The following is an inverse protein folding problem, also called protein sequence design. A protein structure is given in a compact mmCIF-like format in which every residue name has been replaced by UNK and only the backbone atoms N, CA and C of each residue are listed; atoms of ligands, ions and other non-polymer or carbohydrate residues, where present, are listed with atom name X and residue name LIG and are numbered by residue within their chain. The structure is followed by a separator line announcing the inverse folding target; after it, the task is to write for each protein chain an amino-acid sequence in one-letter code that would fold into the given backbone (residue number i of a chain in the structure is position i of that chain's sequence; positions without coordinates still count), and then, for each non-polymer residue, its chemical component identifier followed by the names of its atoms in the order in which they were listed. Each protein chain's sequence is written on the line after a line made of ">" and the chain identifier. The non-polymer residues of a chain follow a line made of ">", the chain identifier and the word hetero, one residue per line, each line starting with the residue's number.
data_IF_783015264289
#
_entry.id   IF_783015264289
#
_cell.length_a   1.000
_cell.length_b   1.000
_cell.length_c   1.000
_cell.angle_alpha   90.00
_cell.angle_beta   90.00
_cell.angle_gamma   90.00
#
_symmetry.space_group_name_H-M   'P 1'
#
loop_
_entity.id
_entity.type
_entity.pdbx_description
1 polymer ?
#
# COMPACT_ATOMS: atom_id res chain seq x y z
N UNK A 1 58.14 -10.29 -25.96
CA UNK A 1 56.96 -9.29 -26.38
C UNK A 1 57.57 -8.01 -26.43
N UNK A 2 57.13 -7.48 -27.70
CA UNK A 2 57.37 -6.08 -27.76
C UNK A 2 57.32 -4.93 -26.58
N UNK A 3 57.98 -4.54 -25.96
CA UNK A 3 57.40 -3.75 -24.94
C UNK A 3 57.05 -1.95 -25.48
N UNK A 4 55.96 -2.22 -25.35
CA UNK A 4 55.17 -0.85 -25.84
C UNK A 4 55.59 0.63 -25.12
N UNK A 5 55.70 1.90 -26.22
CA UNK A 5 56.77 2.61 -25.85
C UNK A 5 55.47 3.87 -25.15
N UNK A 6 55.80 4.21 -24.32
CA UNK A 6 54.77 5.18 -23.73
C UNK A 6 53.65 6.03 -24.55
N UNK A 7 54.16 6.65 -25.38
CA UNK A 7 53.70 7.57 -26.39
C UNK A 7 52.75 7.08 -27.22
N UNK A 8 53.02 5.11 -27.55
CA UNK A 8 51.86 4.36 -28.17
C UNK A 8 50.28 4.46 -27.14
N UNK A 9 51.32 4.31 -25.95
CA UNK A 9 49.48 4.17 -24.82
C UNK A 9 49.12 5.17 -24.73
N UNK A 10 49.36 6.38 -24.56
CA UNK A 10 48.90 8.14 -24.67
C UNK A 10 47.82 7.79 -25.97
N UNK A 11 48.42 7.34 -27.10
CA UNK A 11 48.06 7.95 -28.56
C UNK A 11 46.61 7.02 -28.18
N UNK A 12 46.78 5.72 -28.06
CA UNK A 12 46.01 4.64 -27.71
C UNK A 12 44.46 4.81 -26.93
N UNK A 13 45.08 5.93 -25.63
CA UNK A 13 43.72 6.19 -24.77
C UNK A 13 43.21 7.33 -25.17
N UNK A 14 43.78 8.61 -26.50
CA UNK A 14 43.23 9.49 -26.46
C UNK A 14 42.47 9.05 -27.77
N UNK A 15 42.79 8.01 -28.32
CA UNK A 15 41.59 7.54 -29.92
C UNK A 15 40.75 7.11 -28.58
N UNK A 16 40.70 6.52 -27.53
CA UNK A 16 39.55 5.38 -27.31
C UNK A 16 39.27 5.89 -25.93
N UNK A 17 38.45 7.07 -26.20
CA UNK A 17 38.15 7.80 -24.12
C UNK A 17 37.30 6.75 -23.60
N UNK A 18 36.58 5.90 -24.28
CA UNK A 18 35.85 5.47 -23.57
C UNK A 18 36.24 3.86 -22.72
N UNK A 19 37.35 3.89 -23.29
CA UNK A 19 38.42 2.54 -22.98
C UNK A 19 38.08 2.29 -21.41
N UNK A 20 38.43 3.67 -20.72
CA UNK A 20 38.87 3.63 -19.01
C UNK A 20 37.16 3.62 -18.35
N UNK A 21 35.90 4.00 -19.03
CA UNK A 21 34.77 3.67 -18.61
C UNK A 21 34.13 2.71 -18.15
N UNK A 22 34.29 1.67 -19.84
CA UNK A 22 34.18 0.38 -20.04
C UNK A 22 35.21 -0.85 -19.09
N UNK A 23 36.51 -0.30 -18.65
CA UNK A 23 37.16 -1.04 -17.44
C UNK A 23 37.70 -0.18 -16.49
N UNK A 24 36.58 -0.26 -15.71
CA UNK A 24 36.57 0.89 -14.28
C UNK A 24 37.87 -0.26 -12.99
N UNK A 25 38.00 -1.58 -13.77
CA UNK A 25 39.07 -2.04 -12.36
C UNK A 25 39.93 -1.73 -12.73
N UNK A 26 40.91 -1.25 -14.12
CA UNK A 26 42.05 -0.49 -14.79
C UNK A 26 42.24 1.03 -13.99
N UNK A 27 41.47 1.43 -14.32
CA UNK A 27 40.99 2.68 -13.07
C UNK A 27 41.40 2.71 -11.55
N UNK A 28 40.93 1.90 -10.99
CA UNK A 28 40.85 1.77 -9.65
C UNK A 28 42.53 0.85 -9.24
N UNK A 29 43.03 -0.06 -10.03
CA UNK A 29 44.88 0.07 -10.23
C UNK A 29 45.52 0.92 -10.30
N UNK A 30 45.29 1.68 -11.41
CA UNK A 30 46.11 3.00 -11.33
C UNK A 30 45.83 4.20 -10.58
N UNK A 31 44.76 3.96 -9.99
CA UNK A 31 44.90 5.02 -8.82
C UNK A 31 45.39 5.01 -7.55
N UNK A 32 45.41 3.17 -7.02
CA UNK A 32 46.44 2.73 -6.31
C UNK A 32 47.47 2.74 -6.13
N UNK A 33 48.30 3.10 -8.13
CA UNK A 33 49.82 3.76 -7.81
C UNK A 33 49.76 4.45 -7.75
N UNK A 34 49.41 5.54 -7.80
CA UNK A 34 49.31 6.84 -7.76
C UNK A 34 48.82 7.49 -6.00
N UNK A 35 48.49 6.51 -5.14
CA UNK A 35 47.96 7.00 -4.18
C UNK A 35 49.31 6.91 -3.12
N UNK A 36 50.82 6.48 -3.47
CA UNK A 36 51.85 7.07 -2.99
C UNK A 36 52.30 8.90 -2.76
N UNK A 37 50.96 9.81 -3.32
CA UNK A 37 51.35 11.21 -3.71
C UNK A 37 49.24 11.35 -3.49
N UNK A 38 48.30 10.99 -2.47
CA UNK A 38 47.01 11.64 -3.03
C UNK A 38 45.94 10.77 -1.83
N UNK A 39 46.17 11.53 -0.91
CA UNK A 39 44.82 11.23 0.49
C UNK A 39 43.82 11.71 -0.16
N UNK A 40 43.66 12.16 -1.22
CA UNK A 40 42.24 13.23 -1.64
C UNK A 40 41.09 12.18 -2.47
N UNK A 41 41.73 10.86 -3.12
CA UNK A 41 40.60 10.10 -3.62
C UNK A 41 39.99 8.98 -2.94
N UNK A 42 40.44 8.94 -1.82
CA UNK A 42 39.69 8.04 -0.79
C UNK A 42 38.02 8.81 -0.61
N UNK A 43 38.71 9.95 0.39
CA UNK A 43 37.65 10.85 0.74
C UNK A 43 36.68 11.19 0.05
N UNK A 44 36.88 11.12 -1.29
CA UNK A 44 36.22 11.69 -2.45
C UNK A 44 35.27 10.57 -2.54
N UNK A 45 35.50 9.05 -2.64
CA UNK A 45 34.71 8.04 -2.92
C UNK A 45 33.93 8.10 -1.63
N UNK A 46 34.08 7.80 -0.51
CA UNK A 46 33.74 7.83 0.85
C UNK A 46 32.54 9.31 1.24
N UNK A 47 32.93 10.42 0.34
CA UNK A 47 32.11 11.18 0.51
C UNK A 47 31.00 10.97 -0.29
N UNK A 48 31.35 10.10 -1.68
CA UNK A 48 30.01 9.72 -2.57
C UNK A 48 28.83 9.09 -1.69
N UNK A 49 29.95 8.03 -1.66
CA UNK A 49 29.26 7.13 -0.83
C UNK A 49 28.11 7.60 0.64
N UNK A 50 28.32 7.95 1.31
CA UNK A 50 27.85 8.52 1.62
C UNK A 50 26.65 9.87 1.58
N UNK A 51 26.81 10.55 0.40
CA UNK A 51 25.69 11.25 -0.04
C UNK A 51 24.43 10.35 -0.88
N UNK A 52 24.64 9.49 -1.34
CA UNK A 52 24.37 8.16 -1.89
C UNK A 52 23.51 7.67 -0.74
N UNK A 53 23.70 6.77 0.16
CA UNK A 53 23.50 6.75 1.60
C UNK A 53 22.10 7.75 2.26
N UNK A 54 22.94 8.84 2.50
CA UNK A 54 21.85 10.14 3.02
C UNK A 54 20.59 10.52 2.38
N UNK A 55 20.45 10.45 0.68
CA UNK A 55 19.95 10.45 0.45
C UNK A 55 18.61 8.98 0.00
N UNK A 56 19.84 7.80 0.13
CA UNK A 56 18.41 6.47 0.31
C UNK A 56 17.77 7.23 1.98
N UNK A 57 18.42 7.37 2.87
CA UNK A 57 17.56 7.30 4.16
C UNK A 57 16.83 8.14 3.98
N UNK A 58 17.27 9.71 3.19
CA UNK A 58 16.25 10.95 3.17
C UNK A 58 14.76 10.17 2.29
N UNK A 59 15.02 9.41 1.23
CA UNK A 59 13.90 9.05 0.56
C UNK A 59 12.71 8.10 1.75
N UNK A 60 13.41 7.33 2.55
CA UNK A 60 13.32 5.96 3.22
C UNK A 60 12.08 7.15 4.23
N UNK A 61 12.43 7.82 4.97
CA UNK A 61 12.08 9.01 6.03
C UNK A 61 11.09 9.54 5.41
N UNK A 62 10.99 10.34 4.17
CA UNK A 62 9.83 10.99 3.34
C UNK A 62 8.46 9.77 3.30
N UNK A 63 9.11 8.25 2.37
CA UNK A 63 7.87 7.33 2.51
C UNK A 63 7.19 6.81 3.82
N UNK A 64 7.72 7.13 4.91
CA UNK A 64 7.48 6.40 6.26
C UNK A 64 6.47 7.73 6.70
N UNK A 65 7.00 8.64 6.62
CA UNK A 65 5.93 10.16 6.82
C UNK A 65 5.01 9.81 6.30
N UNK A 66 5.07 9.71 4.77
CA UNK A 66 3.35 9.07 3.66
C UNK A 66 2.53 8.24 4.50
N UNK A 67 3.19 7.08 4.73
CA UNK A 67 2.47 5.90 5.50
C UNK A 67 2.24 6.48 6.58
N UNK A 68 2.74 6.86 8.00
CA UNK A 68 2.38 8.05 9.11
C UNK A 68 0.96 8.40 8.52
N UNK A 69 1.07 9.24 7.39
CA UNK A 69 0.18 10.19 7.29
C UNK A 69 -1.06 9.33 6.56
N UNK A 70 -0.80 8.54 6.10
CA UNK A 70 -1.79 7.92 5.02
C UNK A 70 -2.65 6.90 6.91
N UNK A 71 -2.06 6.30 7.33
CA UNK A 71 -2.51 5.52 8.61
C UNK A 71 -3.68 6.64 9.63
N UNK A 72 -2.82 7.22 9.60
CA UNK A 72 -3.51 8.88 10.67
C UNK A 72 -4.89 9.25 10.36
N UNK A 73 -4.65 8.98 9.07
CA UNK A 73 -6.30 9.42 8.16
C UNK A 73 -7.04 8.42 8.50
N UNK A 74 -6.74 7.02 7.85
CA UNK A 74 -7.76 5.90 7.94
C UNK A 74 -8.02 6.12 9.47
N UNK A 75 -6.96 5.71 10.62
CA UNK A 75 -7.40 6.10 12.14
C UNK A 75 -7.97 7.11 12.50
N UNK A 76 -8.46 7.94 11.96
CA UNK A 76 -9.16 9.30 12.09
C UNK A 76 -10.51 9.16 11.61
N UNK A 77 -10.83 8.15 10.11
CA UNK A 77 -12.09 8.15 9.66
C UNK A 77 -12.78 7.23 10.45
N UNK A 78 -12.04 5.75 11.00
CA UNK A 78 -12.52 4.71 11.61
C UNK A 78 -13.20 5.08 13.26
N UNK A 79 -12.62 6.53 13.23
CA UNK A 79 -12.49 7.02 14.88
C UNK A 79 -14.33 7.79 15.45
N UNK A 80 -14.53 8.75 13.46
CA UNK A 80 -15.66 8.86 13.55
C UNK A 80 -16.19 7.93 13.12
N UNK A 81 -16.77 7.40 12.30
CA UNK A 81 -17.34 5.93 12.46
C UNK A 81 -17.78 5.41 13.64
N UNK A 82 -16.65 5.09 14.67
CA UNK A 82 -17.23 4.37 15.68
C UNK A 82 -18.14 5.48 16.86
N UNK A 83 -18.27 7.07 16.34
CA UNK A 83 -18.60 7.97 17.60
C UNK A 83 -20.23 7.84 16.45
N UNK A 84 -20.20 7.36 15.38
CA UNK A 84 -21.89 7.58 14.95
C UNK A 84 -22.42 6.19 15.28
N UNK A 85 -21.76 5.13 15.55
CA UNK A 85 -22.46 3.91 16.62
C UNK A 85 -23.09 4.11 17.46
N UNK A 86 -22.70 5.24 18.19
CA UNK A 86 -23.27 5.37 19.87
C UNK A 86 -24.44 6.71 19.51
N UNK A 87 -24.76 6.44 18.65
CA UNK A 87 -25.88 8.00 18.03
C UNK A 87 -27.33 6.87 18.29
N UNK A 88 -28.55 7.46 18.39
CA UNK A 88 -29.62 6.70 18.61
C UNK A 88 -30.10 6.79 17.08
N UNK A 89 -29.47 6.15 15.75
CA UNK A 89 -29.88 5.95 14.44
C UNK A 89 -30.90 5.13 14.38
N UNK A 90 -31.52 4.88 13.59
CA UNK A 90 -32.05 3.68 12.77
C UNK A 90 -30.70 3.11 11.72
N UNK A 91 -30.72 1.83 11.64
CA UNK A 91 -30.21 0.88 10.29
C UNK A 91 -29.64 1.81 9.17
N UNK A 92 -30.56 2.79 8.33
CA UNK A 92 -30.40 3.13 7.22
C UNK A 92 -29.76 4.64 7.14
N UNK A 93 -30.36 4.61 8.21
CA UNK A 93 -29.56 6.78 8.84
C UNK A 93 -27.84 5.99 9.00
N UNK A 94 -27.57 5.02 10.00
CA UNK A 94 -26.04 4.48 10.31
C UNK A 94 -25.44 4.17 9.21
N UNK A 95 -26.13 3.33 8.30
CA UNK A 95 -25.11 2.98 6.62
C UNK A 95 -25.11 4.71 5.74
N UNK A 96 -26.03 5.30 5.73
CA UNK A 96 -26.02 6.43 4.60
C UNK A 96 -24.74 7.35 5.90
N UNK A 97 -24.95 7.45 6.95
CA UNK A 97 -24.14 8.06 8.07
C UNK A 97 -22.50 7.77 7.45
N UNK A 98 -22.28 6.46 7.60
CA UNK A 98 -20.92 5.55 7.45
C UNK A 98 -20.55 6.05 5.93
N UNK A 99 -21.49 5.89 4.65
CA UNK A 99 -21.70 6.16 3.48
C UNK A 99 -20.02 7.25 3.63
N UNK A 100 -21.06 8.76 4.13
CA UNK A 100 -20.77 9.63 3.96
C UNK A 100 -19.72 10.20 4.73
N UNK A 101 -19.01 9.51 6.19
CA UNK A 101 -18.02 9.42 6.11
C UNK A 101 -16.63 8.71 5.23
N UNK A 102 -17.31 7.46 5.15
CA UNK A 102 -15.76 6.55 4.48
C UNK A 102 -15.46 6.94 3.05
N UNK A 103 -16.34 7.20 2.50
CA UNK A 103 -16.27 8.20 1.23
C UNK A 103 -15.73 9.89 0.85
N UNK A 104 -15.50 10.29 1.72
CA UNK A 104 -14.59 11.46 1.99
C UNK A 104 -13.01 10.96 2.02
N UNK A 105 -12.69 9.44 1.90
CA UNK A 105 -11.59 9.06 1.12
C UNK A 105 -10.98 8.86 -0.17
N UNK A 106 -10.91 9.80 -0.93
CA UNK A 106 -10.53 9.49 -2.14
C UNK A 106 -10.13 8.20 -2.55
N UNK A 107 -9.74 7.37 -2.28
CA UNK A 107 -9.08 6.16 -2.71
C UNK A 107 -10.13 5.00 -2.67
N UNK A 108 -11.43 5.57 -1.49
CA UNK A 108 -12.93 4.27 -1.75
C UNK A 108 -13.72 5.22 -2.47
N UNK A 109 -14.55 4.48 -3.44
CA UNK A 109 -15.16 4.73 -4.78
C UNK A 109 -16.88 4.50 -3.95
N UNK A 110 -16.92 3.24 -3.32
CA UNK A 110 -18.16 3.22 -2.41
C UNK A 110 -17.95 2.54 -1.30
N UNK A 111 -18.77 3.07 -0.40
CA UNK A 111 -19.50 2.01 0.63
C UNK A 111 -20.94 2.27 1.07
N UNK A 112 -21.15 0.57 1.65
CA UNK A 112 -22.14 -0.14 1.84
C UNK A 112 -22.15 -0.95 2.76
N UNK A 113 -23.18 -0.20 3.73
CA UNK A 113 -23.85 -1.23 5.07
C UNK A 113 -25.25 -2.15 4.55
N UNK A 114 -25.03 -3.35 4.00
CA UNK A 114 -25.99 -3.98 3.69
C UNK A 114 -26.90 -4.96 4.42
N UNK A 115 -28.13 -5.15 5.03
CA UNK A 115 -29.13 -5.75 5.85
C UNK A 115 -28.93 -7.27 5.39
N UNK A 116 -28.75 -8.24 6.19
CA UNK A 116 -28.79 -9.33 5.33
C UNK A 116 -30.41 -9.64 4.60
N UNK A 117 -29.67 -10.63 4.15
CA UNK A 117 -31.24 -11.44 2.94
C UNK A 117 -30.27 -12.25 2.17
N UNK A 118 -31.10 -13.73 1.73
CA UNK A 118 -30.96 -14.68 1.40
C UNK A 118 -30.47 -14.19 -0.46
N UNK A 119 -30.08 -13.34 -0.67
CA UNK A 119 -29.05 -12.72 -1.89
C UNK A 119 -27.80 -13.11 -1.64
N UNK A 120 -27.88 -12.83 -0.44
CA UNK A 120 -25.88 -12.91 -0.20
C UNK A 120 -25.26 -14.24 0.37
N UNK A 121 -26.59 -15.52 0.12
CA UNK A 121 -25.88 -16.90 0.54
C UNK A 121 -24.93 -17.12 -0.11
N UNK A 122 -24.87 -16.98 -1.93
CA UNK A 122 -24.04 -17.29 -2.27
C UNK A 122 -22.51 -16.60 -2.21
N UNK A 123 -22.89 -15.57 -2.13
CA UNK A 123 -21.19 -14.69 -1.61
C UNK A 123 -20.72 -14.96 -0.56
N UNK A 124 -21.46 -15.44 0.43
CA UNK A 124 -21.33 -15.68 1.92
C UNK A 124 -20.63 -16.98 1.40
N UNK A 125 -20.81 -18.06 1.25
CA UNK A 125 -20.46 -19.43 0.77
C UNK A 125 -19.51 -18.86 -0.01
N UNK A 126 -19.09 -18.25 -0.91
CA UNK A 126 -17.68 -18.61 -2.30
C UNK A 126 -16.73 -17.75 -1.27
N UNK A 127 -17.01 -16.42 -0.88
CA UNK A 127 -15.69 -15.63 -0.16
C UNK A 127 -15.96 -15.42 1.31
N UNK A 128 -16.68 -15.80 1.95
CA UNK A 128 -16.66 -15.39 3.76
C UNK A 128 -16.90 -16.93 4.32
N UNK A 129 -17.12 -18.53 3.78
CA UNK A 129 -16.91 -19.36 4.79
C UNK A 129 -15.69 -19.57 5.51
N UNK A 130 -15.00 -19.57 5.32
CA UNK A 130 -13.22 -19.39 6.08
C UNK A 130 -12.23 -18.34 6.84
N UNK A 131 -12.99 -16.97 6.34
CA UNK A 131 -12.85 -15.98 6.81
C UNK A 131 -14.33 -15.01 7.16
N UNK A 132 -14.35 -14.24 8.31
CA UNK A 132 -15.57 -13.30 8.52
C UNK A 132 -15.08 -11.89 7.27
N UNK A 133 -14.49 -12.11 6.56
CA UNK A 133 -13.95 -10.82 5.51
C UNK A 133 -12.90 -11.69 4.31
N UNK A 134 -13.42 -10.56 3.15
CA UNK A 134 -12.65 -10.70 1.89
C UNK A 134 -11.75 -9.61 1.56
N UNK A 135 -10.93 -9.67 1.11
CA UNK A 135 -9.88 -8.41 0.25
C UNK A 135 -9.78 -8.60 -1.11
N UNK A 136 -10.20 -8.28 -2.02
CA UNK A 136 -9.59 -8.52 -3.32
C UNK A 136 -10.71 -7.62 -4.63
N UNK A 137 -10.87 -9.06 -5.29
CA UNK A 137 -12.02 -8.31 -6.82
C UNK A 137 -12.73 -9.63 -6.47
N UNK A 138 -13.67 -8.92 -7.10
CA UNK A 138 -15.29 -9.78 -7.30
C UNK A 138 -15.55 -10.00 -8.68
N UNK A 139 -16.73 -10.50 -8.78
CA UNK A 139 -17.47 -10.64 -10.07
C UNK A 139 -18.15 -9.55 -10.46
N UNK A 140 -18.54 -9.12 -11.45
CA UNK A 140 -19.87 -8.25 -12.13
C UNK A 140 -21.03 -8.39 -11.27
N UNK A 141 -21.51 -9.52 -11.18
CA UNK A 141 -22.76 -9.74 -10.29
C UNK A 141 -22.08 -9.77 -9.00
N UNK A 142 -21.50 -9.68 -8.17
CA UNK A 142 -21.23 -9.73 -6.48
C UNK A 142 -21.09 -7.87 -6.47
N UNK A 143 -20.35 -7.39 -7.57
CA UNK A 143 -20.16 -6.54 -7.79
C UNK A 143 -21.49 -5.30 -7.63
N UNK A 144 -22.22 -5.44 -8.87
CA UNK A 144 -23.77 -4.90 -8.69
C UNK A 144 -24.35 -5.08 -7.65
N UNK A 145 -24.60 -6.79 -7.33
CA UNK A 145 -25.13 -6.93 -6.45
C UNK A 145 -24.69 -6.02 -4.93
N UNK A 146 -23.62 -5.43 -4.96
CA UNK A 146 -23.53 -4.80 -3.29
C UNK A 146 -23.19 -3.43 -3.52
N UNK A 147 -22.83 -2.68 -5.24
CA UNK A 147 -23.12 -1.15 -4.87
C UNK A 147 -23.67 -0.92 -6.02
N UNK A 148 -24.68 -1.38 -6.75
CA UNK A 148 -25.53 -1.42 -7.86
C UNK A 148 -24.19 -0.59 -9.27
N UNK A 149 -23.12 -0.84 -9.03
CA UNK A 149 -21.77 -0.33 -9.86
C UNK A 149 -21.01 -1.15 -9.83
N UNK A 150 -19.92 -1.07 -10.91
CA UNK A 150 -18.79 -2.02 -10.92
C UNK A 150 -17.82 -1.14 -10.15
N UNK A 151 -17.00 -2.03 -9.19
CA UNK A 151 -15.29 -1.77 -8.62
C UNK A 151 -14.16 -2.73 -9.12
N UNK A 152 -13.12 -2.28 -9.03
CA UNK A 152 -12.00 -2.47 -9.86
C UNK A 152 -11.37 -3.59 -8.28
N UNK A 153 -11.43 -3.08 -7.09
CA UNK A 153 -11.12 -3.76 -5.84
C UNK A 153 -12.42 -3.70 -4.56
N UNK A 154 -12.47 -4.64 -3.46
CA UNK A 154 -13.73 -4.52 -2.78
C UNK A 154 -13.01 -5.20 -1.37
N UNK A 155 -13.24 -4.54 -0.68
CA UNK A 155 -13.57 -5.24 1.11
C UNK A 155 -14.58 -5.98 1.57
N UNK A 156 -14.99 -6.82 1.88
CA UNK A 156 -16.05 -7.21 2.03
C UNK A 156 -16.20 -7.58 3.92
N UNK A 157 -16.69 -7.41 4.48
CA UNK A 157 -16.62 -7.83 5.63
C UNK A 157 -18.16 -8.07 6.17
N UNK A 158 -18.42 -9.37 6.58
CA UNK A 158 -19.72 -10.42 7.41
C UNK A 158 -19.88 -9.40 9.25
N UNK A 159 -20.97 -9.13 8.83
CA UNK A 159 -21.16 -9.01 10.74
C UNK A 159 -22.32 -9.81 11.15
N UNK A 160 -21.99 -10.07 12.30
CA UNK A 160 -22.28 -12.12 12.84
C UNK A 160 -21.58 -13.05 12.22
N UNK A 161 -22.10 -14.55 12.60
CA UNK A 161 -21.47 -15.39 12.17
C UNK A 161 -22.17 -15.94 10.90
N UNK A 162 -21.12 -16.77 10.31
CA UNK A 162 -21.57 -17.10 9.03
C UNK A 162 -23.48 -18.26 9.15
N UNK A 163 -23.45 -18.47 10.41
CA UNK A 163 -24.80 -19.10 10.52
C UNK A 163 -25.66 -18.76 10.69
N UNK A 164 -25.06 -17.12 11.41
CA UNK A 164 -26.36 -15.97 11.50
C UNK A 164 -25.91 -14.40 11.28
N UNK A 165 -25.73 -14.42 10.06
CA UNK A 165 -25.65 -13.10 9.35
C UNK A 165 -26.28 -11.85 9.74
N UNK A 166 -26.05 -11.33 10.45
CA UNK A 166 -26.68 -9.60 10.83
C UNK A 166 -26.79 -8.83 9.44
N UNK A 167 -25.64 -8.22 8.91
CA UNK A 167 -25.36 -7.81 7.89
C UNK A 167 -24.23 -8.00 7.27
N UNK A 168 -23.79 -6.99 6.46
CA UNK A 168 -22.45 -6.80 5.27
C UNK A 168 -22.20 -5.89 4.99
N UNK A 169 -20.51 -5.25 5.89
CA UNK A 169 -20.15 -4.06 5.55
C UNK A 169 -19.23 -4.20 4.12
N UNK A 170 -19.52 -3.37 2.85
CA UNK A 170 -18.31 -3.22 1.99
C UNK A 170 -18.15 -2.06 1.55
N UNK A 171 -16.67 -2.22 1.44
CA UNK A 171 -15.73 -0.85 0.26
C UNK A 171 -15.68 -1.25 -1.38
N UNK A 172 -15.33 -0.87 -1.92
CA UNK A 172 -15.38 -0.16 -2.86
C UNK A 172 -14.38 0.64 -3.22
N UNK A 173 -13.47 0.36 -4.55
CA UNK A 173 -12.24 1.09 -4.75
C UNK A 173 -12.28 1.05 -6.19
N UNK A 174 -11.80 1.84 -7.20
CA UNK A 174 -11.43 2.12 -8.46
C UNK A 174 -10.00 2.03 -8.61
N UNK A 175 -9.17 1.38 -7.80
CA UNK A 175 -7.97 1.36 -7.63
C UNK A 175 -7.91 -0.26 -7.42
N UNK A 176 -7.74 -1.41 -8.14
CA UNK A 176 -7.05 -2.98 -8.66
C UNK A 176 -6.72 -2.94 -7.24
N UNK A 177 -5.27 -2.33 -7.07
CA UNK A 177 -4.38 -3.13 -5.51
C UNK A 177 -4.96 -2.16 -4.35
N UNK A 178 -6.14 -1.30 -4.14
CA UNK A 178 -6.65 -0.51 -2.82
C UNK A 178 -6.81 -1.77 -1.96
N UNK A 179 -7.38 -2.54 -2.72
CA UNK A 179 -7.84 -3.71 -1.66
C UNK A 179 -6.97 -5.15 -1.44
N UNK A 180 -6.01 -5.47 -0.84
CA UNK A 180 -5.02 -6.44 -1.21
C UNK A 180 -5.38 -7.54 0.25
N UNK A 181 -5.60 -8.94 0.11
CA UNK A 181 -5.14 -9.50 1.58
C UNK A 181 -4.07 -9.56 2.21
N UNK A 182 -2.83 -9.14 1.61
CA UNK A 182 -1.60 -9.02 2.58
C UNK A 182 -1.78 -6.92 3.53
N UNK A 183 -2.58 -6.65 2.89
CA UNK A 183 -2.81 -5.17 3.42
C UNK A 183 -3.30 -5.50 5.31
N UNK A 184 -3.14 -4.74 5.45
CA UNK A 184 -3.71 -4.85 7.44
C UNK A 184 -4.78 -4.01 7.07
N UNK A 185 -5.82 -4.56 8.04
CA UNK A 185 -7.48 -4.53 7.90
C UNK A 185 -8.00 -4.16 9.48
N UNK A 186 -6.45 -3.68 10.46
CA UNK A 186 -6.75 -4.14 12.06
C UNK A 186 -8.03 -3.16 12.37
N UNK A 187 -8.13 -2.06 11.67
CA UNK A 187 -8.87 -0.52 12.16
C UNK A 187 -10.58 -0.91 11.51
N UNK A 188 -10.53 -1.99 10.59
CA UNK A 188 -11.81 -2.15 9.78
C UNK A 188 -12.46 -3.44 10.96
N UNK A 189 -11.71 -4.26 11.44
CA UNK A 189 -11.81 -5.29 12.34
C UNK A 189 -12.41 -5.22 13.46
N UNK A 190 -12.05 -3.59 14.02
CA UNK A 190 -12.12 -3.81 15.27
C UNK A 190 -13.35 -2.73 15.04
N UNK A 191 -13.53 -2.12 14.06
CA UNK A 191 -15.06 -0.92 13.67
C UNK A 191 -16.21 -2.23 13.48
N UNK A 192 -15.95 -3.33 12.80
CA UNK A 192 -16.74 -4.64 12.53
C UNK A 192 -17.50 -4.64 13.84
N UNK A 193 -16.21 -5.08 14.84
CA UNK A 193 -16.67 -5.84 16.13
C UNK A 193 -17.94 -4.75 16.73
N UNK A 194 -17.83 -3.28 16.61
CA UNK A 194 -18.33 -2.48 17.78
C UNK A 194 -19.62 -2.62 16.68
N UNK A 195 -19.30 -2.59 15.43
CA UNK A 195 -20.92 -2.35 15.09
C UNK A 195 -21.34 -3.43 15.12
N UNK A 196 -21.24 -5.15 15.16
CA UNK A 196 -21.76 -5.78 15.44
C UNK A 196 -22.66 -5.62 17.18
N UNK A 197 -22.23 -5.50 17.81
CA UNK A 197 -22.23 -4.78 19.24
C UNK A 197 -23.65 -4.48 19.03
N UNK A 198 -23.20 -3.23 18.08
CA UNK A 198 -24.57 -2.22 18.26
C UNK A 198 -25.77 -3.03 17.25
N UNK A 199 -25.74 -3.06 16.70
CA UNK A 199 -26.94 -3.77 15.42
C UNK A 199 -27.46 -4.96 16.52
N UNK A 200 -26.66 -5.86 17.39
CA UNK A 200 -27.77 -6.59 18.16
C UNK A 200 -28.52 -5.82 19.35
N UNK A 201 -28.15 -4.64 19.43
CA UNK A 201 -28.97 -3.91 20.68
C UNK A 201 -30.13 -3.18 19.51
N UNK A 202 -29.84 -3.26 18.46
CA UNK A 202 -30.82 -2.32 17.41
C UNK A 202 -31.79 -3.49 16.79
N UNK A 203 -31.92 -4.75 17.21
CA UNK A 203 -32.51 -5.50 16.58
C UNK A 203 -33.51 -6.37 17.72
#
# INVERSE_FOLDING_TARGET
>A
MTELNKEQVIDYLQQHPDFLIQHPELLVQLELQQQTQGATSLVHIQQRQLREHNTLLKNQIETMSQHATQNEFVYRLFSQCHRQLWSNYDFNTLASNLQNIICTNPTISNCKLLKYNKNYDELIAHRLTNSSHYLGRIDQQESLLLFNETTQSTAIYLIGEAVNPIAILAFGSNNDNHFEPTQDNLFALDFVRSLQLRLLELA
#
